data_IF_148834106010
#
_entry.id   IF_148834106010
#
_cell.length_a   1.000
_cell.length_b   1.000
_cell.length_c   1.000
_cell.angle_alpha   90.00
_cell.angle_beta   90.00
_cell.angle_gamma   90.00
#
_symmetry.space_group_name_H-M   'P 1'
#
loop_
_entity.id
_entity.type
_entity.pdbx_description
1 polymer ?
#
# COMPACT_ATOMS: atom_id res chain seq x y z
N UNK A 1 8.42 11.95 14.41
CA UNK A 1 7.24 10.48 14.87
C UNK A 1 6.89 9.34 14.12
N UNK A 2 6.52 9.61 13.11
CA UNK A 2 6.08 8.00 12.09
C UNK A 2 7.62 6.77 12.17
N UNK A 3 8.62 7.68 11.79
CA UNK A 3 9.61 6.76 11.70
C UNK A 3 10.01 6.14 12.48
N UNK A 4 10.09 6.78 14.11
CA UNK A 4 10.20 6.14 15.09
C UNK A 4 9.43 6.87 16.00
N UNK A 5 8.72 6.48 16.78
CA UNK A 5 7.78 6.94 18.06
C UNK A 5 8.41 7.30 19.35
N UNK A 6 9.25 6.15 19.46
CA UNK A 6 9.90 5.91 20.94
C UNK A 6 11.29 7.08 21.35
N UNK A 7 11.69 7.83 19.98
CA UNK A 7 12.53 8.64 20.15
C UNK A 7 12.47 10.14 19.70
N UNK A 8 11.04 10.24 19.52
CA UNK A 8 10.67 11.46 18.45
C UNK A 8 10.58 12.64 20.23
N UNK A 9 10.38 13.94 20.08
CA UNK A 9 10.33 14.78 20.88
C UNK A 9 8.94 14.99 21.25
N UNK A 10 8.67 14.77 22.02
CA UNK A 10 7.17 15.17 22.79
C UNK A 10 6.66 16.98 22.56
N UNK A 11 7.98 18.08 22.67
CA UNK A 11 7.32 18.83 22.69
C UNK A 11 6.94 19.48 21.06
N UNK A 12 7.37 18.88 20.00
CA UNK A 12 7.44 18.68 18.15
C UNK A 12 6.37 18.36 18.34
N UNK A 13 5.32 17.37 19.00
CA UNK A 13 3.96 16.91 18.97
C UNK A 13 3.15 17.91 19.03
N UNK A 14 1.70 17.88 17.83
CA UNK A 14 0.56 18.96 18.45
C UNK A 14 -0.22 18.10 19.81
N UNK A 15 -0.57 19.39 20.19
CA UNK A 15 -0.73 19.34 21.84
C UNK A 15 -2.03 18.23 21.93
N UNK A 16 -2.67 17.82 21.35
CA UNK A 16 -3.36 16.50 21.36
C UNK A 16 -2.76 15.21 21.31
N UNK A 17 -1.72 14.95 21.05
CA UNK A 17 -0.99 13.70 20.87
C UNK A 17 -0.01 13.80 22.07
N UNK A 18 0.51 14.38 22.59
CA UNK A 18 1.65 14.97 23.52
C UNK A 18 1.50 13.76 24.69
N UNK A 19 0.19 14.18 25.49
CA UNK A 19 -0.01 12.89 26.19
C UNK A 19 -0.19 11.40 25.83
N UNK A 20 -0.72 10.99 25.04
CA UNK A 20 -0.68 9.40 24.54
C UNK A 20 0.63 9.01 23.65
N UNK A 21 2.06 9.94 23.53
CA UNK A 21 3.07 10.11 23.33
C UNK A 21 3.98 9.54 24.21
N UNK A 22 3.29 10.52 25.13
CA UNK A 22 4.39 10.55 26.67
C UNK A 22 4.25 8.71 27.09
N UNK A 23 2.90 8.67 27.10
CA UNK A 23 2.06 7.19 27.26
C UNK A 23 3.47 5.95 27.08
N UNK A 24 2.86 6.34 25.40
CA UNK A 24 3.86 5.42 24.62
C UNK A 24 5.28 5.09 24.75
N UNK A 25 6.10 6.59 24.99
CA UNK A 25 7.33 6.61 24.72
C UNK A 25 7.83 5.76 26.72
N UNK A 26 7.25 5.84 27.46
CA UNK A 26 7.03 5.17 29.10
C UNK A 26 6.78 3.56 28.73
N UNK A 27 6.37 3.05 28.12
CA UNK A 27 5.78 1.82 27.96
C UNK A 27 6.99 0.91 27.29
N UNK A 28 7.97 0.38 28.32
CA UNK A 28 8.42 -0.21 28.19
C UNK A 28 8.21 -1.89 26.94
N UNK A 29 6.90 -2.04 27.50
CA UNK A 29 6.52 -3.40 26.38
C UNK A 29 6.46 -3.06 24.95
N UNK A 30 5.52 -1.95 24.76
CA UNK A 30 4.85 -1.80 23.65
C UNK A 30 6.50 -1.08 23.05
N UNK A 31 7.72 -0.52 23.78
CA UNK A 31 8.94 -0.43 23.21
C UNK A 31 9.96 -1.34 22.43
N UNK A 32 9.76 -2.53 23.40
CA UNK A 32 10.30 -3.76 23.18
C UNK A 32 9.54 -4.56 21.68
N UNK A 33 8.27 -4.59 21.69
CA UNK A 33 7.51 -5.34 20.72
C UNK A 33 8.00 -4.43 19.50
N UNK A 34 7.93 -2.95 19.52
CA UNK A 34 8.68 -1.96 18.49
C UNK A 34 9.97 -2.19 17.62
N UNK A 35 11.13 -2.88 18.40
CA UNK A 35 12.48 -2.79 18.41
C UNK A 35 12.54 -4.46 17.71
N UNK A 36 11.42 -5.54 18.15
CA UNK A 36 11.76 -6.47 17.68
C UNK A 36 11.38 -6.73 16.25
N UNK A 37 10.20 -5.92 15.56
CA UNK A 37 10.04 -6.00 14.45
C UNK A 37 11.21 -5.24 13.59
N UNK A 38 12.30 -5.15 14.06
CA UNK A 38 13.26 -4.62 13.23
C UNK A 38 13.55 -5.01 12.30
N UNK A 39 13.77 -4.73 11.30
CA UNK A 39 14.36 -5.05 9.67
C UNK A 39 13.30 -5.92 8.71
N UNK A 40 12.10 -5.84 8.97
CA UNK A 40 10.52 -5.83 8.01
C UNK A 40 10.34 -4.69 7.46
N UNK A 41 9.69 -4.98 6.11
CA UNK A 41 9.18 -3.78 5.67
C UNK A 41 8.13 -3.16 6.18
N UNK A 42 7.35 -3.98 6.31
CA UNK A 42 6.30 -3.27 7.30
C UNK A 42 6.28 -3.29 8.88
N UNK A 43 7.45 -3.06 9.16
CA UNK A 43 7.08 -2.78 10.67
C UNK A 43 6.26 -2.17 11.69
N UNK A 44 6.10 -0.80 10.94
CA UNK A 44 4.81 0.47 10.96
C UNK A 44 3.70 -0.12 11.24
N UNK A 45 3.34 -1.24 10.22
CA UNK A 45 2.14 -1.73 9.65
C UNK A 45 1.33 -2.36 10.51
N UNK A 46 2.89 -3.68 11.19
CA UNK A 46 2.85 -4.49 12.12
C UNK A 46 2.53 -3.95 13.90
N UNK A 47 3.23 -3.03 13.78
CA UNK A 47 3.33 -2.41 15.84
C UNK A 47 2.07 -1.49 15.66
N UNK A 48 1.91 -0.80 14.38
CA UNK A 48 0.09 -0.11 14.97
C UNK A 48 -1.32 -1.38 14.65
N UNK A 49 -0.91 -2.52 14.53
CA UNK A 49 -2.12 -3.58 14.89
C UNK A 49 -2.11 -4.11 15.76
N UNK A 50 -0.55 -3.96 16.43
CA UNK A 50 -1.03 -4.42 18.18
C UNK A 50 -1.00 -2.79 19.08
N UNK A 51 -1.68 -1.61 18.51
CA UNK A 51 -1.22 -0.90 19.14
C UNK A 51 -2.27 -0.64 20.20
N UNK A 52 -2.61 -0.64 21.73
CA UNK A 52 -3.62 -0.83 22.24
C UNK A 52 -4.53 0.28 22.06
N UNK A 53 -5.77 -0.19 21.97
CA UNK A 53 -7.09 1.17 22.11
C UNK A 53 -6.99 2.15 23.32
N UNK A 54 -5.99 1.76 24.05
CA UNK A 54 -5.55 3.30 25.09
C UNK A 54 -4.85 4.29 24.33
N UNK A 55 -4.62 4.39 22.97
CA UNK A 55 -3.82 5.23 22.05
C UNK A 55 -4.66 5.45 21.03
N UNK A 56 -5.71 6.25 21.10
CA UNK A 56 -6.80 6.58 19.76
C UNK A 56 -6.56 7.70 19.20
N UNK A 57 -5.79 9.11 19.10
CA UNK A 57 -5.42 10.31 18.85
C UNK A 57 -4.30 9.68 17.75
N UNK A 58 -3.49 8.43 18.71
CA UNK A 58 -1.95 7.99 17.94
C UNK A 58 -2.49 7.12 16.63
N UNK A 59 -3.13 6.31 17.21
CA UNK A 59 -3.89 5.32 16.36
C UNK A 59 -4.67 6.18 15.15
N UNK A 60 -5.42 7.08 14.82
CA UNK A 60 -5.89 7.23 14.12
C UNK A 60 -5.02 8.51 12.97
N UNK A 61 -4.12 9.03 13.79
CA UNK A 61 -2.81 9.60 13.14
C UNK A 61 -2.17 8.90 12.41
N UNK A 62 -1.82 7.80 13.00
CA UNK A 62 -0.88 6.78 12.17
C UNK A 62 -1.30 5.60 11.31
N UNK A 63 -3.01 5.79 10.82
CA UNK A 63 -3.88 4.95 10.02
C UNK A 63 -3.57 6.23 8.63
N UNK A 64 -4.52 7.79 9.54
CA UNK A 64 -4.03 8.37 8.48
C UNK A 64 -2.58 8.54 7.23
N UNK A 65 -1.99 8.88 8.31
CA UNK A 65 -0.48 8.81 7.59
C UNK A 65 0.07 7.60 6.63
N UNK A 66 -0.67 6.40 7.19
CA UNK A 66 -0.70 5.14 6.28
C UNK A 66 -1.73 5.31 4.89
N UNK A 67 -2.70 6.02 5.19
CA UNK A 67 -3.74 5.79 3.79
C UNK A 67 -2.79 6.90 2.90
N UNK A 68 -2.28 8.00 3.34
CA UNK A 68 -1.87 9.03 2.25
C UNK A 68 -0.87 8.41 1.72
N UNK A 69 -0.05 7.80 2.22
CA UNK A 69 1.10 7.19 1.24
C UNK A 69 0.20 5.76 0.13
N UNK A 70 -0.41 5.43 0.86
CA UNK A 70 -0.64 4.22 -0.54
C UNK A 70 -1.61 4.75 -1.47
N UNK A 71 -2.44 5.81 -1.04
CA UNK A 71 -3.43 6.22 -1.78
C UNK A 71 -2.82 6.86 -3.00
N UNK A 72 -1.60 8.48 -2.61
CA UNK A 72 -1.12 8.68 -3.40
C UNK A 72 -0.50 8.36 -4.24
N UNK A 73 0.35 6.59 -3.81
CA UNK A 73 0.98 5.54 -4.70
C UNK A 73 0.05 4.98 -5.72
N UNK A 74 -1.07 4.65 -5.09
CA UNK A 74 -2.12 4.09 -6.27
C UNK A 74 -2.46 5.32 -7.30
N UNK A 75 -2.64 6.22 -6.84
CA UNK A 75 -2.89 7.51 -7.80
C UNK A 75 -1.98 7.08 -9.13
N UNK A 76 -0.51 7.70 -8.56
CA UNK A 76 0.72 7.64 -9.49
C UNK A 76 0.63 6.61 -10.48
N UNK A 77 0.32 5.02 -9.81
CA UNK A 77 0.23 4.26 -10.75
C UNK A 77 -0.95 4.38 -11.39
N UNK A 78 -1.79 4.51 -11.41
CA UNK A 78 -3.22 4.32 -11.69
C UNK A 78 -2.93 5.94 -13.00
N UNK A 79 -2.59 6.70 -13.11
CA UNK A 79 -2.05 8.18 -14.03
C UNK A 79 -1.12 7.58 -14.59
N UNK A 80 -0.17 6.64 -14.39
CA UNK A 80 1.14 6.40 -15.36
C UNK A 80 0.46 5.24 -16.11
N UNK A 81 0.01 4.74 -15.46
CA UNK A 81 -1.19 3.18 -16.46
C UNK A 81 -1.70 3.48 -17.47
N UNK A 82 -2.22 4.86 -17.27
CA UNK A 82 -3.64 5.15 -17.93
C UNK A 82 -2.84 6.40 -19.12
N UNK A 83 -1.68 7.01 -19.07
CA UNK A 83 -1.03 7.44 -19.63
C UNK A 83 -0.24 6.74 -20.93
N UNK A 84 0.45 5.50 -20.32
CA UNK A 84 0.66 4.68 -21.04
C UNK A 84 -0.41 3.49 -21.53
N UNK A 85 -1.69 4.02 -21.92
CA UNK A 85 -2.59 2.87 -22.31
C UNK A 85 -3.07 3.81 -22.90
N UNK A 86 -3.48 4.96 -22.64
CA UNK A 86 -4.25 6.53 -23.62
C UNK A 86 -2.97 7.02 -24.39
N UNK A 87 -1.94 6.31 -25.06
CA UNK A 87 -1.17 6.73 -25.77
C UNK A 87 -1.52 6.95 -27.59
N UNK A 88 -0.91 8.02 -28.17
CA UNK A 88 -1.45 8.39 -29.41
C UNK A 88 -1.03 7.17 -30.36
N UNK A 89 -0.77 6.18 -30.09
CA UNK A 89 -0.26 4.91 -30.72
C UNK A 89 -1.22 3.88 -30.88
N UNK A 90 -2.31 3.68 -29.43
CA UNK A 90 -3.44 3.08 -29.75
C UNK A 90 -4.39 3.78 -29.58
N UNK A 91 -4.95 3.30 -30.90
CA UNK A 91 -6.51 3.89 -31.31
C UNK A 91 -7.72 3.13 -30.91
N UNK A 92 -7.37 1.37 -30.59
CA UNK A 92 -8.16 0.84 -30.93
C UNK A 92 -8.68 0.16 -29.42
N UNK A 93 -8.29 1.10 -28.36
CA UNK A 93 -8.79 1.12 -26.86
C UNK A 93 -10.16 1.73 -26.75
N UNK A 94 -11.19 0.93 -26.65
CA UNK A 94 -12.30 1.53 -25.75
C UNK A 94 -12.42 2.02 -24.59
N UNK A 95 -13.09 3.08 -23.38
CA UNK A 95 -13.16 3.48 -22.39
C UNK A 95 -13.26 2.03 -21.58
N UNK A 96 -14.52 0.71 -22.18
CA UNK A 96 -14.43 -0.11 -21.31
C UNK A 96 -12.97 -1.13 -21.00
N UNK A 97 -12.45 -0.69 -22.27
CA UNK A 97 -10.77 -1.85 -22.19
C UNK A 97 -9.68 -0.91 -20.89
N UNK A 98 -10.28 0.15 -21.18
CA UNK A 98 -9.01 0.71 -20.48
C UNK A 98 -9.51 0.63 -18.66
N UNK A 99 -10.99 1.21 -18.44
CA UNK A 99 -11.65 0.95 -17.17
C UNK A 99 -10.64 -0.56 -16.41
N UNK A 100 -10.71 -1.85 -17.50
CA UNK A 100 -10.68 -2.98 -16.97
C UNK A 100 -9.41 -2.90 -16.74
N UNK A 101 -8.28 -2.41 -17.55
CA UNK A 101 -7.11 -2.46 -17.41
C UNK A 101 -6.36 -1.70 -15.70
N UNK A 102 -6.70 -0.52 -15.85
CA UNK A 102 -6.79 0.45 -14.54
C UNK A 102 -7.06 -0.15 -13.18
N UNK A 103 -8.25 -1.04 -13.28
CA UNK A 103 -8.98 -1.81 -12.46
C UNK A 103 -7.76 -2.69 -12.07
N UNK A 104 -7.32 -3.80 -12.84
CA UNK A 104 -6.45 -4.77 -12.93
C UNK A 104 -4.78 -4.20 -12.63
N UNK A 105 -4.34 -2.74 -12.96
CA UNK A 105 -3.04 -2.27 -12.51
C UNK A 105 -3.15 -2.17 -11.08
N UNK A 106 -4.48 -1.15 -10.73
CA UNK A 106 -4.41 -0.87 -9.36
C UNK A 106 -4.77 -1.97 -8.33
N UNK A 107 -5.05 -3.17 -8.92
CA UNK A 107 -5.54 -3.94 -7.70
C UNK A 107 -4.65 -4.60 -7.18
N UNK A 108 -4.55 -4.87 -6.09
CA UNK A 108 -3.26 -5.81 -5.10
C UNK A 108 -3.48 -7.35 -5.04
N UNK A 109 -4.76 -7.74 -5.17
CA UNK A 109 -5.06 -9.24 -4.62
C UNK A 109 -5.73 -10.37 -5.87
N UNK A 110 -5.68 -9.41 -7.41
CA UNK A 110 -5.63 -10.30 -8.04
C UNK A 110 -5.06 -11.07 -9.19
N UNK A 111 -5.09 -12.21 -8.97
CA UNK A 111 -4.25 -12.94 -9.29
C UNK A 111 -5.21 -13.56 -10.77
N UNK A 112 -4.45 -13.38 -12.14
CA UNK A 112 -4.77 -13.92 -13.27
C UNK A 112 -4.82 -15.38 -13.10
N UNK A 113 -5.60 -16.27 -13.50
CA UNK A 113 -5.61 -17.29 -13.78
C UNK A 113 -5.12 -17.81 -15.16
N UNK A 114 -3.46 -18.03 -15.12
CA UNK A 114 -2.56 -17.97 -16.26
C UNK A 114 -3.06 -19.28 -17.03
N UNK A 115 -3.41 -20.75 -16.38
CA UNK A 115 -3.50 -21.32 -17.09
C UNK A 115 -4.55 -21.77 -17.55
N UNK A 116 -5.57 -21.54 -17.12
CA UNK A 116 -7.17 -21.28 -17.92
C UNK A 116 -7.44 -20.58 -19.01
N UNK A 117 -6.64 -19.04 -18.84
CA UNK A 117 -6.24 -18.90 -19.86
C UNK A 117 -5.56 -19.39 -20.92
N UNK A 118 -4.60 -19.88 -20.77
CA UNK A 118 -3.60 -21.01 -21.97
C UNK A 118 -4.54 -21.75 -22.76
N UNK A 119 -4.87 -22.56 -21.77
CA UNK A 119 -6.10 -23.40 -21.84
C UNK A 119 -7.18 -23.22 -23.22
N UNK A 120 -7.53 -22.04 -22.51
CA UNK A 120 -8.62 -21.28 -23.03
C UNK A 120 -8.83 -20.57 -25.14
N UNK A 121 -6.96 -20.71 -25.20
CA UNK A 121 -6.49 -19.33 -26.13
C UNK A 121 -6.40 -20.74 -27.70
N UNK A 122 -6.67 -20.50 -28.53
CA UNK A 122 -6.82 -21.28 -29.66
C UNK A 122 -5.24 -20.75 -30.11
N UNK A 123 -4.45 -21.48 -29.95
CA UNK A 123 -2.79 -21.04 -30.57
C UNK A 123 -2.78 -20.84 -32.29
N UNK A 124 -2.78 -20.12 -32.80
CA UNK A 124 -2.06 -20.32 -34.39
C UNK A 124 -0.76 -21.14 -34.44
N UNK A 125 -1.25 -22.09 -34.89
CA UNK A 125 0.12 -23.24 -35.13
C UNK A 125 0.89 -22.79 -36.45
N UNK A 126 1.97 -22.18 -36.38
CA UNK A 126 2.54 -21.80 -37.93
C UNK A 126 2.76 -23.25 -38.31
N UNK A 127 2.60 -23.04 -39.87
CA UNK A 127 2.49 -24.45 -39.97
C UNK A 127 4.29 -24.72 -40.53
N UNK A 128 4.08 -25.69 -40.63
CA UNK A 128 5.60 -26.95 -40.58
C UNK A 128 5.60 -26.31 -42.46
N UNK A 129 7.06 -25.95 -43.03
CA UNK A 129 7.17 -26.43 -43.88
C UNK A 129 7.36 -27.37 -44.42
N UNK A 130 7.04 -28.16 -45.04
CA UNK A 130 7.38 -29.58 -45.77
C UNK A 130 8.43 -29.67 -46.22
#
# INVERSE_FOLDING_TARGET
MFADPFSFDVQDAPPVLQMELIDLQCNSELKAKFREVSGNADKLGQFLRELPPTFPELSRIFKLTMCLFGTTYLCEKLFSSMNFNKSKYRSRLTDEHLQAILKFSTVSSLKPNVSQLCERKRCQVSGSKE
#
